data_IF_638783963565
#
_entry.id   IF_638783963565
#
_cell.length_a   1.000
_cell.length_b   1.000
_cell.length_c   1.000
_cell.angle_alpha   90.00
_cell.angle_beta   90.00
_cell.angle_gamma   90.00
#
_symmetry.space_group_name_H-M   'P 1'
#
loop_
_entity.id
_entity.type
_entity.pdbx_description
1 polymer ?
#
# COMPACT_ATOMS: atom_id res chain seq x y z
N UNK A 1 -17.30 31.44 -13.33
CA UNK A 1 -18.80 31.20 -12.29
C UNK A 1 -19.23 29.83 -12.37
N UNK A 2 -19.72 29.06 -13.36
CA UNK A 2 -19.80 27.59 -13.36
C UNK A 2 -18.43 26.81 -13.23
N UNK A 3 -17.82 27.20 -13.73
CA UNK A 3 -16.53 26.36 -13.88
C UNK A 3 -15.53 26.43 -12.74
N UNK A 4 -15.63 28.04 -11.86
CA UNK A 4 -14.93 27.78 -10.49
C UNK A 4 -16.70 27.18 -9.32
N UNK A 5 -17.47 26.90 -9.25
CA UNK A 5 -18.13 26.37 -8.43
C UNK A 5 -18.27 24.60 -8.52
N UNK A 6 -17.71 24.09 -10.20
CA UNK A 6 -17.15 22.60 -9.92
C UNK A 6 -16.41 22.78 -9.58
N UNK A 7 -15.46 23.17 -10.00
CA UNK A 7 -13.71 22.77 -8.85
C UNK A 7 -13.83 23.21 -8.06
N UNK A 8 -14.54 23.61 -7.27
CA UNK A 8 -14.86 24.16 -5.77
C UNK A 8 -15.33 22.64 -5.40
N UNK A 9 -16.30 22.44 -5.80
CA UNK A 9 -16.97 20.74 -5.67
C UNK A 9 -16.26 19.83 -5.76
N UNK A 10 -15.46 19.85 -6.70
CA UNK A 10 -14.76 18.86 -7.27
C UNK A 10 -13.08 18.42 -6.01
N UNK A 11 -12.58 19.68 -5.80
CA UNK A 11 -11.65 19.80 -4.85
C UNK A 11 -12.06 19.70 -3.40
N UNK A 12 -13.14 19.56 -2.75
CA UNK A 12 -13.73 19.74 -1.47
C UNK A 12 -14.03 17.99 -1.33
N UNK A 13 -14.49 17.55 -2.76
CA UNK A 13 -14.94 15.68 -2.82
C UNK A 13 -13.40 15.11 -2.28
N UNK A 14 -12.48 15.48 -3.30
CA UNK A 14 -11.29 15.00 -3.76
C UNK A 14 -10.20 14.76 -2.37
N UNK A 15 -10.76 15.97 -1.67
CA UNK A 15 -10.00 16.23 -0.11
C UNK A 15 -10.64 15.57 0.92
N UNK A 16 -11.54 15.34 0.50
CA UNK A 16 -12.64 14.18 1.79
C UNK A 16 -12.22 12.80 1.27
N UNK A 17 -12.04 12.46 0.02
CA UNK A 17 -11.72 11.21 -0.12
C UNK A 17 -9.96 10.49 0.07
N UNK A 18 -9.49 11.66 -0.12
CA UNK A 18 -7.84 11.66 0.51
C UNK A 18 -7.62 11.20 2.19
N UNK A 19 -8.95 12.11 2.73
CA UNK A 19 -8.76 11.84 4.00
C UNK A 19 -8.78 10.20 4.63
N UNK A 20 -9.85 10.03 4.50
CA UNK A 20 -10.39 8.44 4.28
C UNK A 20 -8.94 7.59 4.03
N UNK A 21 -8.61 7.83 2.59
CA UNK A 21 -7.44 6.81 2.58
C UNK A 21 -5.99 6.59 3.00
N UNK A 22 -6.12 7.78 4.71
CA UNK A 22 -4.89 8.08 5.13
C UNK A 22 -4.49 7.12 6.36
N UNK A 23 -5.24 6.20 6.46
CA UNK A 23 -5.15 5.37 7.61
C UNK A 23 -5.18 3.91 7.13
N UNK A 24 -3.77 3.14 7.24
CA UNK A 24 -3.12 1.84 7.40
C UNK A 24 -3.93 0.78 8.35
N UNK A 25 -4.69 0.45 8.16
CA UNK A 25 -4.90 -0.89 9.32
C UNK A 25 -3.92 -2.20 8.64
N UNK A 26 -3.27 -2.79 9.97
CA UNK A 26 -2.17 -4.13 9.97
C UNK A 26 -3.36 -4.84 10.93
N UNK A 27 -3.47 -6.06 10.55
CA UNK A 27 -4.12 -6.97 10.71
C UNK A 27 -3.75 -8.03 11.50
N UNK A 28 -3.64 -8.76 12.75
CA UNK A 28 -3.17 -9.65 13.13
C UNK A 28 -2.54 -11.17 12.48
N UNK A 29 -3.52 -11.55 11.39
CA UNK A 29 -2.89 -12.17 10.50
C UNK A 29 -1.84 -11.71 9.54
N UNK A 30 -1.72 -10.15 9.51
CA UNK A 30 -0.38 -9.98 8.56
C UNK A 30 0.46 -9.69 9.69
N UNK A 31 0.73 -9.50 11.20
CA UNK A 31 1.55 -9.81 11.92
C UNK A 31 1.83 -11.03 12.03
N UNK A 32 1.39 -12.18 12.35
CA UNK A 32 1.55 -13.83 11.84
C UNK A 32 2.49 -13.66 10.85
N UNK A 33 1.80 -13.54 9.67
CA UNK A 33 2.23 -13.81 8.52
C UNK A 33 3.53 -13.05 8.63
N UNK A 34 4.14 -11.77 9.18
CA UNK A 34 5.34 -11.49 9.21
C UNK A 34 6.39 -12.23 10.11
N UNK A 35 5.81 -12.51 11.05
CA UNK A 35 6.38 -13.74 11.91
C UNK A 35 6.88 -14.67 11.07
N UNK A 36 6.38 -15.27 10.40
CA UNK A 36 6.60 -16.40 10.01
C UNK A 36 7.45 -16.26 8.83
N UNK A 37 7.58 -15.32 8.00
CA UNK A 37 8.26 -14.87 7.09
C UNK A 37 9.55 -15.05 7.75
N UNK A 38 10.02 -13.73 9.03
CA UNK A 38 11.20 -13.60 9.59
C UNK A 38 11.93 -15.41 10.14
N UNK A 39 10.86 -16.05 10.67
CA UNK A 39 11.23 -17.46 11.28
C UNK A 39 11.77 -18.20 10.01
N UNK A 40 10.93 -18.07 9.02
CA UNK A 40 12.06 -19.07 7.19
C UNK A 40 12.97 -18.48 7.13
N UNK A 41 13.35 -17.00 7.40
CA UNK A 41 14.63 -16.84 7.01
C UNK A 41 15.60 -16.45 8.15
N UNK A 42 15.47 -16.33 9.18
CA UNK A 42 16.81 -16.17 10.45
C UNK A 42 16.65 -17.58 11.38
N UNK A 43 15.49 -18.44 11.10
CA UNK A 43 15.47 -19.55 11.94
C UNK A 43 15.03 -19.20 13.31
N UNK A 44 14.49 -18.08 13.88
CA UNK A 44 14.14 -17.71 15.24
C UNK A 44 12.80 -16.93 14.94
N UNK A 45 11.98 -16.54 16.27
CA UNK A 45 11.35 -15.95 16.24
C UNK A 45 11.45 -14.10 16.11
N UNK A 46 10.67 -13.21 15.71
CA UNK A 46 10.94 -11.56 15.54
C UNK A 46 11.41 -11.45 17.05
N UNK A 47 12.52 -10.61 17.01
CA UNK A 47 12.29 -9.64 18.74
C UNK A 47 11.04 -9.01 18.66
N UNK A 48 10.36 -7.98 19.86
CA UNK A 48 9.69 -7.05 19.72
C UNK A 48 10.13 -5.96 18.79
N UNK A 49 11.84 -5.55 18.68
CA UNK A 49 12.16 -4.15 17.91
C UNK A 49 12.09 -4.48 16.53
N UNK A 50 12.11 -6.31 16.16
CA UNK A 50 12.53 -7.00 14.61
C UNK A 50 11.23 -6.80 14.51
N UNK A 51 10.01 -6.91 15.32
CA UNK A 51 8.59 -6.93 14.76
C UNK A 51 8.47 -5.59 14.55
N UNK A 52 8.87 -4.58 15.55
CA UNK A 52 8.52 -3.22 15.26
C UNK A 52 8.72 -2.22 13.64
N UNK A 53 10.29 -2.57 13.33
CA UNK A 53 10.82 -2.58 12.22
C UNK A 53 10.13 -3.21 11.12
N UNK A 54 9.57 -4.30 10.82
CA UNK A 54 9.35 -5.44 10.10
C UNK A 54 7.72 -4.48 9.62
N UNK A 55 6.80 -3.47 11.38
CA UNK A 55 5.47 -3.31 10.83
C UNK A 55 5.54 -2.10 10.14
N UNK A 56 6.74 -1.20 10.64
CA UNK A 56 6.99 -0.06 10.73
C UNK A 56 7.66 -0.07 8.68
N UNK A 57 8.27 -1.05 8.00
CA UNK A 57 8.52 -1.17 6.48
C UNK A 57 7.21 -1.43 6.22
N UNK A 58 6.51 -2.38 6.67
CA UNK A 58 5.41 -2.69 6.01
C UNK A 58 4.41 -1.21 5.40
N UNK A 59 4.04 -0.24 6.75
CA UNK A 59 2.94 0.78 6.59
C UNK A 59 3.80 1.86 5.83
N UNK A 60 4.95 2.06 5.71
CA UNK A 60 5.99 3.27 4.56
C UNK A 60 5.43 2.27 3.34
N UNK A 61 6.05 1.06 3.01
CA UNK A 61 5.78 0.55 1.80
C UNK A 61 4.27 0.91 1.39
N UNK A 62 3.02 0.56 2.26
CA UNK A 62 1.91 0.88 1.97
C UNK A 62 1.24 2.04 2.00
N UNK A 63 2.03 3.03 2.22
CA UNK A 63 1.81 4.95 2.23
C UNK A 63 2.99 5.12 0.90
N UNK A 64 3.62 4.49 0.53
CA UNK A 64 4.65 4.92 -0.76
C UNK A 64 3.40 4.40 -1.64
N UNK A 65 2.73 3.20 -1.39
CA UNK A 65 2.30 2.38 -2.78
C UNK A 65 0.79 3.55 -2.93
N UNK A 66 0.54 4.08 -1.88
CA UNK A 66 -0.82 4.84 -2.14
C UNK A 66 -0.81 5.98 -2.60
N UNK A 67 0.55 6.37 -2.66
CA UNK A 67 0.92 8.05 -3.02
C UNK A 67 1.69 7.93 -4.24
N UNK A 68 1.97 6.79 -4.38
CA UNK A 68 2.62 6.66 -6.47
C UNK A 68 1.45 6.60 -6.71
N UNK A 69 0.00 5.61 -6.47
CA UNK A 69 -1.28 5.39 -7.16
C UNK A 69 -1.41 7.05 -7.53
N UNK A 70 -1.77 7.73 -6.56
CA UNK A 70 -2.64 8.82 -6.36
C UNK A 70 -1.69 9.89 -7.07
N UNK A 71 -0.37 10.02 -7.25
CA UNK A 71 0.60 10.72 -8.35
C UNK A 71 0.53 9.98 -10.22
N UNK A 72 0.07 8.47 -9.60
CA UNK A 72 -0.36 8.31 -11.30
C UNK A 72 1.00 7.22 -11.51
N UNK A 73 1.66 7.15 -10.77
CA UNK A 73 2.98 6.60 -11.17
C UNK A 73 3.26 5.34 -12.04
N UNK A 74 1.84 4.50 -11.60
CA UNK A 74 1.61 2.95 -11.93
C UNK A 74 1.39 3.03 -13.53
N UNK A 75 0.91 4.50 -13.88
CA UNK A 75 0.31 4.22 -15.38
C UNK A 75 1.14 3.83 -16.42
N UNK A 76 0.91 3.48 -17.36
CA UNK A 76 1.31 3.28 -18.73
C UNK A 76 3.31 2.38 -18.24
N UNK A 77 3.04 1.90 -17.05
CA UNK A 77 4.34 0.89 -16.32
C UNK A 77 4.21 0.00 -16.87
N UNK A 78 5.54 -0.90 -17.58
CA UNK A 78 5.52 -1.99 -18.48
C UNK A 78 6.12 -3.16 -17.35
N UNK A 79 6.90 -3.01 -16.42
CA UNK A 79 7.42 -3.27 -15.52
C UNK A 79 5.73 -4.16 -14.64
N UNK A 80 4.87 -2.95 -14.05
CA UNK A 80 3.80 -3.21 -13.17
C UNK A 80 3.27 -3.89 -14.22
N UNK A 81 2.62 -3.67 -15.66
CA UNK A 81 1.49 -4.68 -16.42
C UNK A 81 2.55 -6.43 -16.93
N UNK A 82 3.69 -6.28 -16.55
CA UNK A 82 4.93 -8.09 -16.95
C UNK A 82 4.15 -8.45 -15.42
N UNK A 83 4.25 -7.87 -14.42
CA UNK A 83 4.42 -8.54 -13.09
C UNK A 83 2.72 -8.59 -12.73
N UNK A 84 1.93 -8.21 -12.97
CA UNK A 84 0.71 -8.50 -13.12
C UNK A 84 0.12 -9.56 -13.75
N UNK A 85 0.45 -9.70 -15.21
CA UNK A 85 0.50 -10.92 -16.07
C UNK A 85 1.34 -11.92 -15.21
N UNK A 86 2.47 -12.02 -14.75
CA UNK A 86 3.00 -13.09 -14.14
C UNK A 86 2.36 -13.53 -13.03
N UNK A 87 1.82 -12.98 -12.54
CA UNK A 87 1.02 -13.44 -11.27
C UNK A 87 -0.34 -14.41 -11.68
N UNK A 88 -1.00 -13.57 -12.89
CA UNK A 88 -2.06 -14.32 -13.33
C UNK A 88 -1.99 -15.79 -14.04
N UNK A 89 -0.61 -16.21 -14.85
CA UNK A 89 0.18 -17.39 -15.21
C UNK A 89 0.05 -18.39 -13.90
N UNK A 90 -0.08 -17.78 -12.87
CA UNK A 90 0.12 -19.22 -11.34
C UNK A 90 -1.20 -19.50 -11.20
N UNK A 91 -2.16 -18.47 -11.21
CA UNK A 91 -3.97 -18.48 -10.93
C UNK A 91 -4.77 -19.61 -12.38
N UNK A 92 -4.31 -19.41 -13.59
CA UNK A 92 -4.33 -20.08 -14.56
C UNK A 92 -3.89 -21.28 -15.04
#
# INVERSE_FOLDING_TARGET
MAATLIFVAYSVWQNRSDKADSTIFVTTGELERLAALYTSEAGALPSETDMAAMVSDLVRDEALSREARRLGLDRDDTIITRRLAQKMSFVV
#
